data_IF_609625265582
#
_entry.id   IF_609625265582
#
_cell.length_a   1.000
_cell.length_b   1.000
_cell.length_c   1.000
_cell.angle_alpha   90.00
_cell.angle_beta   90.00
_cell.angle_gamma   90.00
#
_symmetry.space_group_name_H-M   'P 1'
#
loop_
_entity.id
_entity.type
_entity.pdbx_description
1 polymer ?
#
# COMPACT_ATOMS: atom_id res chain seq x y z
N UNK A 1 -4.05 -4.24 27.22
CA UNK A 1 -3.73 -6.03 26.67
C UNK A 1 -2.57 -6.28 26.57
N UNK A 2 -2.02 -7.20 27.11
CA UNK A 2 -0.64 -7.50 27.03
C UNK A 2 -0.37 -7.99 25.67
N UNK A 3 1.04 -7.26 25.55
CA UNK A 3 1.61 -7.40 23.63
C UNK A 3 2.63 -6.55 23.47
N UNK A 4 2.99 -6.78 22.40
CA UNK A 4 4.26 -5.75 22.43
C UNK A 4 3.68 -4.32 21.29
N UNK A 5 3.58 -3.26 21.95
CA UNK A 5 3.34 -2.30 22.06
C UNK A 5 4.49 -1.41 20.34
N UNK A 6 3.59 -1.04 19.56
CA UNK A 6 3.92 -0.32 17.92
C UNK A 6 3.57 0.87 17.93
N UNK A 7 2.99 1.60 19.14
CA UNK A 7 2.62 2.99 18.84
C UNK A 7 1.40 3.38 18.34
N UNK A 8 1.45 4.58 18.13
CA UNK A 8 0.57 4.80 17.37
C UNK A 8 0.43 5.73 16.04
N UNK A 9 -0.46 6.86 15.77
CA UNK A 9 0.31 7.66 14.86
C UNK A 9 0.19 7.04 13.34
N UNK A 10 0.67 5.92 12.58
CA UNK A 10 0.96 5.77 11.09
C UNK A 10 -0.34 4.59 10.90
N UNK A 11 -0.64 4.79 9.33
CA UNK A 11 -1.88 3.66 8.98
C UNK A 11 -1.06 2.29 8.63
N UNK A 12 -0.14 2.12 9.08
CA UNK A 12 0.64 0.60 8.56
C UNK A 12 1.36 0.30 9.90
N UNK A 13 1.38 -1.17 10.40
CA UNK A 13 2.42 -1.45 11.12
C UNK A 13 3.40 -2.92 11.08
N UNK A 14 4.69 -2.32 11.16
CA UNK A 14 5.73 -3.50 10.63
C UNK A 14 5.38 -4.43 12.01
N UNK A 15 5.79 -6.08 11.70
CA UNK A 15 5.43 -7.19 12.37
C UNK A 15 6.38 -7.97 12.24
N UNK A 16 7.23 -8.43 12.60
CA UNK A 16 8.35 -9.49 12.40
C UNK A 16 8.32 -10.42 13.14
N UNK A 17 7.89 -10.51 13.79
CA UNK A 17 8.08 -11.73 14.92
C UNK A 17 6.00 -12.87 15.36
N UNK A 18 6.36 -13.78 15.37
CA UNK A 18 5.07 -14.39 16.39
C UNK A 18 4.92 -13.71 17.39
N UNK A 19 3.51 -13.22 17.98
CA UNK A 19 3.39 -12.47 19.41
C UNK A 19 2.20 -11.77 19.26
N UNK A 20 1.95 -11.58 20.71
CA UNK A 20 0.76 -10.27 20.54
C UNK A 20 1.33 -9.13 20.69
N UNK A 21 1.07 -8.52 20.06
CA UNK A 21 0.62 -6.70 19.71
C UNK A 21 -0.44 -5.76 20.32
N UNK A 22 -0.50 -4.94 20.11
CA UNK A 22 -1.01 -3.39 20.08
C UNK A 22 -0.51 -2.12 19.87
N UNK A 23 -1.37 -1.29 19.68
CA UNK A 23 -1.00 -0.32 18.71
C UNK A 23 -2.37 0.57 19.09
N UNK A 24 -2.18 2.00 19.41
CA UNK A 24 -3.04 3.23 20.03
C UNK A 24 -3.92 3.76 18.43
N UNK A 25 -5.36 3.73 19.21
CA UNK A 25 -5.81 4.26 17.65
C UNK A 25 -6.62 5.57 17.32
N UNK A 26 -5.66 6.51 16.94
CA UNK A 26 -4.76 7.30 16.75
C UNK A 26 -4.50 7.80 14.71
N UNK A 27 -5.12 8.74 14.45
CA UNK A 27 -4.65 9.32 12.92
C UNK A 27 -3.30 9.55 13.05
N UNK A 28 -2.71 9.62 12.44
CA UNK A 28 -0.52 10.54 12.07
C UNK A 28 -0.52 11.62 12.61
N UNK A 29 -1.52 12.60 12.78
CA UNK A 29 -1.01 13.57 13.39
C UNK A 29 -1.53 13.37 14.97
N UNK A 30 -2.20 12.10 15.53
CA UNK A 30 -2.26 12.18 16.98
C UNK A 30 -3.74 12.49 17.44
N UNK A 31 -4.39 12.84 16.34
CA UNK A 31 -6.08 13.05 16.93
C UNK A 31 -6.90 11.93 17.23
N UNK A 32 -7.73 12.12 17.78
CA UNK A 32 -8.55 10.69 18.15
C UNK A 32 -9.67 10.29 16.89
N UNK A 33 -9.77 9.41 16.83
CA UNK A 33 -10.63 8.76 15.83
C UNK A 33 -11.92 8.08 16.33
N UNK A 34 -13.20 8.58 15.89
CA UNK A 34 -14.45 9.30 16.90
C UNK A 34 -15.06 7.38 16.59
N UNK A 35 -16.16 7.19 17.77
CA UNK A 35 -16.71 6.00 17.56
C UNK A 35 -16.56 4.93 17.23
N UNK A 36 -15.11 4.71 17.97
CA UNK A 36 -14.58 3.28 17.65
C UNK A 36 -15.36 2.44 18.84
N UNK A 37 -16.03 1.55 18.37
CA UNK A 37 -16.61 0.80 19.45
C UNK A 37 -15.94 -0.69 19.56
N UNK A 38 -15.62 -1.56 18.54
CA UNK A 38 -15.27 -2.92 18.19
C UNK A 38 -13.79 -2.76 16.89
N UNK A 39 -13.05 -3.71 17.11
CA UNK A 39 -12.32 -3.86 16.13
C UNK A 39 -11.97 -5.62 15.80
N UNK A 40 -12.24 -5.42 14.14
CA UNK A 40 -11.85 -7.14 13.96
C UNK A 40 -10.81 -6.72 12.42
N UNK A 41 -10.17 -8.03 12.18
CA UNK A 41 -9.92 -8.24 11.29
C UNK A 41 -10.22 -7.96 9.89
N UNK A 42 -10.04 -7.02 8.74
CA UNK A 42 -10.84 -7.47 7.51
C UNK A 42 -10.80 -8.67 6.29
N UNK A 43 -9.00 -8.09 5.72
CA UNK A 43 -8.63 -9.13 5.13
C UNK A 43 -7.29 -9.56 5.49
N UNK A 44 -6.97 -10.71 4.77
CA UNK A 44 -5.39 -11.17 4.77
C UNK A 44 -5.05 -11.82 3.80
N UNK A 45 -3.90 -11.91 3.61
CA UNK A 45 -3.06 -12.57 2.16
C UNK A 45 -3.56 -14.28 2.41
N UNK A 46 -3.21 -14.97 2.01
CA UNK A 46 -3.03 -16.39 1.90
C UNK A 46 -1.59 -16.66 2.33
N UNK A 47 -1.29 -17.27 3.19
CA UNK A 47 -0.19 -17.91 3.59
C UNK A 47 0.26 -18.94 2.54
N UNK A 48 1.35 -19.23 2.44
CA UNK A 48 1.97 -20.49 1.72
C UNK A 48 1.21 -21.81 0.98
N UNK A 49 0.99 -22.58 2.27
CA UNK A 49 -0.18 -23.54 2.64
C UNK A 49 -0.96 -23.57 3.97
N UNK A 50 -1.64 -22.36 4.52
CA UNK A 50 -2.33 -22.89 5.27
C UNK A 50 -3.65 -22.03 5.84
N UNK A 51 -4.94 -22.71 5.57
CA UNK A 51 -5.92 -22.12 6.16
C UNK A 51 -5.92 -21.43 7.74
N UNK A 52 -4.73 -21.12 8.20
CA UNK A 52 -4.94 -20.54 9.35
C UNK A 52 -4.65 -19.34 9.26
N UNK A 53 -5.28 -18.13 9.62
CA UNK A 53 -5.34 -16.82 9.80
C UNK A 53 -4.37 -16.51 9.99
N UNK A 54 -3.64 -15.15 9.39
CA UNK A 54 -1.94 -14.87 9.85
C UNK A 54 -2.04 -13.84 10.94
N UNK A 55 -3.40 -12.87 11.21
CA UNK A 55 -3.67 -12.37 12.62
C UNK A 55 -4.93 -13.12 13.80
N UNK A 56 -4.70 -12.91 14.45
CA UNK A 56 -6.32 -13.61 15.01
C UNK A 56 -6.15 -12.47 16.41
N UNK A 57 -7.43 -12.76 17.16
CA UNK A 57 -7.57 -12.56 18.63
C UNK A 57 -7.54 -10.92 18.84
N UNK A 58 -8.26 -10.49 17.37
CA UNK A 58 -8.69 -8.80 17.87
C UNK A 58 -9.49 -8.85 18.49
N UNK A 59 -9.30 -7.42 19.70
CA UNK A 59 -9.80 -6.98 20.24
C UNK A 59 -9.60 -5.48 20.74
N UNK A 60 -10.53 -4.28 20.52
CA UNK A 60 -10.39 -3.17 20.63
C UNK A 60 -10.72 -2.84 22.23
N UNK A 61 -9.75 -2.28 22.82
CA UNK A 61 -10.28 -2.10 24.10
C UNK A 61 -9.49 -0.46 25.31
N UNK A 62 -10.15 0.16 25.64
CA UNK A 62 -9.47 1.76 26.18
C UNK A 62 -8.62 2.30 25.32
N UNK A 63 -9.06 2.48 23.89
CA UNK A 63 -8.00 2.92 23.07
C UNK A 63 -7.26 2.67 22.45
N UNK A 64 -7.25 1.07 22.60
CA UNK A 64 -6.19 0.35 21.92
C UNK A 64 -6.66 -1.16 21.31
N UNK A 65 -6.02 -0.82 19.78
CA UNK A 65 -6.07 -2.25 19.19
C UNK A 65 -5.07 -3.46 19.95
N UNK A 66 -5.74 -4.49 19.79
CA UNK A 66 -4.40 -5.92 20.55
C UNK A 66 -4.82 -7.04 19.29
N UNK A 67 -4.13 -7.54 19.07
CA UNK A 67 -4.35 -8.78 18.24
C UNK A 67 -3.09 -9.86 18.38
N UNK A 68 -3.14 -11.06 17.61
CA UNK A 68 -1.73 -11.97 17.49
C UNK A 68 -1.27 -12.50 16.30
N UNK A 69 -0.34 -12.28 16.09
CA UNK A 69 0.36 -12.81 14.67
C UNK A 69 0.81 -14.30 14.97
N UNK A 70 0.79 -14.64 14.46
CA UNK A 70 1.02 -16.74 13.71
C UNK A 70 2.70 -16.57 13.24
N UNK A 71 3.34 -15.63 12.93
CA UNK A 71 4.64 -15.39 12.46
C UNK A 71 5.03 -16.22 11.27
N UNK A 72 3.08 -15.85 10.39
CA UNK A 72 3.57 -16.43 8.61
C UNK A 72 3.35 -15.00 7.95
N UNK A 73 4.38 -14.63 7.14
CA UNK A 73 4.76 -13.14 6.33
C UNK A 73 3.28 -13.15 5.73
N UNK A 74 3.04 -11.66 5.49
CA UNK A 74 2.18 -11.57 4.61
C UNK A 74 1.52 -10.00 5.09
N UNK A 75 0.17 -9.70 4.41
CA UNK A 75 -0.55 -8.39 4.98
C UNK A 75 -2.21 -8.77 5.35
N UNK A 76 -2.34 -8.34 6.47
CA UNK A 76 -3.42 -8.43 6.92
C UNK A 76 -3.91 -6.34 6.44
N UNK A 77 -5.57 -6.12 7.18
CA UNK A 77 -5.94 -4.94 7.68
C UNK A 77 -6.92 -5.40 8.49
N UNK A 78 -6.77 -4.62 9.80
CA UNK A 78 -7.87 -4.45 10.56
C UNK A 78 -8.61 -3.31 10.49
N UNK A 79 -9.47 -3.24 10.90
CA UNK A 79 -11.22 -2.67 10.45
C UNK A 79 -11.43 -2.27 12.04
N UNK A 80 -11.49 -0.84 12.38
CA UNK A 80 -12.21 -0.39 13.65
C UNK A 80 -13.78 0.14 13.13
N UNK A 81 -14.66 -0.52 13.76
CA UNK A 81 -16.14 -0.49 13.52
C UNK A 81 -16.82 0.35 14.95
N UNK A 82 -18.11 1.42 14.37
CA UNK A 82 -18.95 1.70 15.19
C UNK A 82 -19.55 0.97 15.58
N UNK A 83 -20.85 1.41 16.49
CA UNK A 83 -21.93 0.71 17.31
C UNK A 83 -23.29 0.44 15.70
N UNK A 84 -22.88 0.20 14.81
CA UNK A 84 -23.91 0.26 13.64
C UNK A 84 -22.60 -1.01 12.32
N UNK A 85 -21.81 -1.31 13.01
CA UNK A 85 -20.61 -2.08 12.33
C UNK A 85 -20.42 -1.46 10.89
N UNK A 86 -20.38 0.30 10.77
CA UNK A 86 -19.66 0.76 9.87
C UNK A 86 -18.03 0.59 10.25
N UNK A 87 -17.33 0.80 8.79
CA UNK A 87 -15.65 0.57 9.50
C UNK A 87 -15.83 2.32 9.76
N UNK A 88 -15.31 2.91 10.85
CA UNK A 88 -14.53 4.07 11.09
C UNK A 88 -13.45 4.25 10.64
N UNK A 89 -12.18 3.40 10.22
CA UNK A 89 -11.14 3.33 9.74
C UNK A 89 -10.36 1.90 9.94
N UNK A 90 -9.20 2.28 9.86
CA UNK A 90 -8.80 1.02 9.05
C UNK A 90 -6.85 0.78 8.67
N UNK A 91 -6.41 -0.38 9.63
CA UNK A 91 -4.77 0.05 9.28
C UNK A 91 -4.23 -1.47 8.98
N UNK A 92 -3.22 -1.33 8.07
CA UNK A 92 -2.71 -2.70 7.61
C UNK A 92 -1.62 -2.71 8.55
N UNK A 93 -1.43 -4.43 8.54
CA UNK A 93 -0.36 -4.65 8.96
C UNK A 93 0.53 -5.87 8.58
N UNK A 94 1.44 -5.20 8.69
CA UNK A 94 2.87 -5.59 7.36
C UNK A 94 3.55 -6.93 8.18
N UNK A 95 3.62 -7.93 7.87
CA UNK A 95 3.85 -9.10 8.44
C UNK A 95 5.22 -9.05 7.75
N UNK A 96 6.62 -9.19 8.58
CA UNK A 96 7.89 -9.07 7.08
C UNK A 96 8.76 -9.40 8.18
N UNK A 97 10.13 -9.73 7.92
CA UNK A 97 11.51 -9.06 8.34
C UNK A 97 11.64 -7.82 8.67
N UNK A 98 12.34 -7.35 9.41
CA UNK A 98 12.33 -5.47 9.43
C UNK A 98 12.78 -5.50 7.94
N UNK A 99 11.80 -4.14 7.21
CA UNK A 99 12.29 -4.10 5.67
C UNK A 99 14.07 -3.22 6.18
N UNK A 100 15.28 -3.24 5.65
CA UNK A 100 16.34 -2.42 5.36
C UNK A 100 16.02 -1.18 4.60
N UNK A 101 16.96 -0.43 5.05
CA UNK A 101 17.26 0.80 4.16
C UNK A 101 18.28 1.30 3.13
N UNK A 102 18.44 1.77 2.35
CA UNK A 102 19.50 1.72 1.95
C UNK A 102 19.65 4.01 1.48
N UNK A 103 20.33 4.31 1.31
CA UNK A 103 20.35 5.93 0.71
C UNK A 103 21.30 5.80 -0.35
N UNK A 104 20.39 6.64 -1.47
CA UNK A 104 20.68 6.90 -2.61
C UNK A 104 21.76 8.35 -2.44
N UNK A 105 21.70 8.12 -4.22
CA UNK A 105 22.53 9.29 -4.35
C UNK A 105 22.46 10.66 -4.02
N UNK A 106 21.17 11.20 -4.04
CA UNK A 106 20.15 12.45 -3.98
C UNK A 106 20.28 12.39 -2.30
N UNK A 107 20.59 11.61 -1.42
CA UNK A 107 20.66 11.80 0.57
C UNK A 107 19.46 11.43 1.26
N UNK A 108 18.51 10.85 0.32
CA UNK A 108 16.78 10.36 0.52
C UNK A 108 17.30 8.42 0.72
N UNK A 109 16.76 8.53 2.14
CA UNK A 109 17.14 6.72 2.49
C UNK A 109 15.87 5.94 2.39
N UNK A 110 15.50 5.36 1.52
CA UNK A 110 14.22 4.56 0.74
C UNK A 110 14.59 2.76 1.87
N UNK A 111 12.97 2.50 1.75
CA UNK A 111 13.29 0.85 2.03
C UNK A 111 13.56 0.18 1.22
N UNK A 112 14.27 -1.40 1.23
CA UNK A 112 14.50 -2.24 0.75
C UNK A 112 13.36 -2.74 -0.28
N UNK A 113 12.44 -2.49 -0.08
CA UNK A 113 11.29 -3.13 -0.74
C UNK A 113 10.15 -1.93 -0.91
N UNK A 114 9.04 -2.92 -1.75
CA UNK A 114 7.86 -1.93 -1.51
C UNK A 114 7.07 -2.49 -0.52
N UNK A 115 6.09 -1.22 0.37
CA UNK A 115 5.31 -1.49 0.80
C UNK A 115 4.20 -2.47 1.02
N UNK A 116 4.44 -3.56 1.96
CA UNK A 116 3.48 -4.81 1.79
C UNK A 116 4.34 -6.05 1.50
N UNK A 117 5.54 -5.73 0.66
CA UNK A 117 6.39 -6.59 0.34
C UNK A 117 6.74 -7.62 1.53
N UNK A 118 6.94 -8.98 1.52
CA UNK A 118 7.75 -9.99 2.39
C UNK A 118 8.87 -10.16 1.62
N UNK A 119 9.63 -9.99 1.01
CA UNK A 119 10.78 -10.00 0.36
C UNK A 119 11.51 -8.60 -0.35
N UNK A 120 12.62 -8.91 -0.31
CA UNK A 120 13.56 -7.53 -1.17
C UNK A 120 14.86 -8.38 -1.61
N UNK A 121 14.28 -9.49 -1.78
CA UNK A 121 15.29 -10.47 -3.11
C UNK A 121 15.20 -10.37 -4.52
N UNK A 122 16.14 -10.14 -5.15
CA UNK A 122 16.59 -10.37 -6.82
C UNK A 122 15.37 -10.79 -7.32
N UNK A 123 14.66 -10.46 -8.08
CA UNK A 123 13.40 -11.31 -8.95
C UNK A 123 11.94 -10.47 -9.03
N UNK A 124 11.64 -10.68 -9.81
CA UNK A 124 9.63 -10.05 -9.91
C UNK A 124 9.08 -11.37 -9.50
N UNK A 125 8.51 -12.03 -8.47
CA UNK A 125 7.19 -12.69 -7.66
C UNK A 125 6.72 -12.30 -6.51
N UNK A 126 5.79 -13.34 -6.20
CA UNK A 126 4.78 -12.70 -5.20
C UNK A 126 5.15 -11.86 -4.03
N UNK A 127 6.30 -12.52 -3.53
CA UNK A 127 6.77 -11.59 -2.26
C UNK A 127 7.12 -10.51 -2.03
N UNK A 128 7.75 -10.21 -3.71
CA UNK A 128 8.01 -8.77 -3.73
C UNK A 128 7.23 -7.59 -4.14
N UNK A 129 6.23 -7.64 -4.78
CA UNK A 129 4.76 -7.57 -5.52
C UNK A 129 4.68 -6.20 -4.91
N UNK A 130 4.18 -6.36 -3.09
CA UNK A 130 3.68 -5.61 -1.95
C UNK A 130 1.98 -5.46 -2.50
N UNK A 131 1.62 -4.16 -1.87
CA UNK A 131 0.34 -3.94 -1.80
C UNK A 131 0.16 -2.41 -3.08
N UNK A 132 -1.10 -2.13 -3.50
CA UNK A 132 -0.97 -1.10 -4.22
C UNK A 132 -2.36 0.10 -3.58
N UNK A 133 -2.01 1.31 -3.71
CA UNK A 133 -2.82 2.58 -3.21
C UNK A 133 -3.66 3.26 -4.48
N UNK A 134 -4.52 3.62 -4.20
CA UNK A 134 -5.13 4.88 -4.89
C UNK A 134 -4.54 6.27 -4.12
N UNK A 135 -4.00 7.15 -5.03
CA UNK A 135 -3.30 8.22 -4.51
C UNK A 135 -3.94 9.06 -3.69
N UNK A 136 -3.21 9.42 -2.14
CA UNK A 136 -3.83 9.82 -1.03
C UNK A 136 -4.78 8.94 -0.21
N UNK A 137 -4.82 7.67 -0.17
CA UNK A 137 -5.59 6.76 0.52
C UNK A 137 -4.98 5.85 1.35
N UNK A 138 -4.98 5.95 2.21
CA UNK A 138 -4.05 5.03 3.59
C UNK A 138 -4.41 3.78 3.15
N UNK A 139 -5.82 3.09 2.54
CA UNK A 139 -6.51 1.78 2.39
C UNK A 139 -5.65 0.85 1.91
N UNK A 140 -4.73 -0.45 1.58
CA UNK A 140 -4.20 -1.41 0.44
C UNK A 140 -5.04 -1.72 -0.37
N UNK A 141 -4.76 -1.82 -1.65
CA UNK A 141 -5.26 -3.21 -2.51
C UNK A 141 -4.10 -3.81 -2.45
N UNK A 142 -5.03 -5.60 -2.68
CA UNK A 142 -4.33 -6.73 -2.81
C UNK A 142 -3.18 -6.02 -4.16
N UNK A 143 -1.99 -6.68 -4.44
CA UNK A 143 -1.28 -6.77 -5.80
C UNK A 143 -1.56 -7.39 -6.79
N UNK A 144 -2.02 -8.24 -6.32
CA UNK A 144 -2.12 -9.29 -7.77
C UNK A 144 -1.09 -10.69 -7.67
N UNK A 145 -1.32 -11.46 -8.40
CA UNK A 145 -0.16 -12.29 -8.67
C UNK A 145 -0.12 -12.68 -10.27
N UNK A 146 -1.47 -12.16 -11.52
CA UNK A 146 -1.53 -12.64 -12.99
C UNK A 146 -2.10 -11.19 -13.19
N UNK A 147 -1.60 -10.81 -14.35
CA UNK A 147 -2.14 -10.00 -15.32
C UNK A 147 -3.99 -10.34 -14.79
N UNK A 148 -4.59 -9.46 -14.86
CA UNK A 148 -5.60 -9.17 -14.85
C UNK A 148 -7.06 -8.64 -16.06
N UNK A 149 -6.44 -8.41 -17.23
CA UNK A 149 -6.60 -7.38 -18.53
C UNK A 149 -7.75 -8.37 -19.02
N UNK A 150 -9.17 -7.92 -19.07
CA UNK A 150 -10.27 -8.10 -19.54
C UNK A 150 -10.93 -9.50 -18.62
N UNK A 151 -10.16 -9.92 -17.84
CA UNK A 151 -10.06 -11.13 -16.60
C UNK A 151 -11.62 -10.36 -15.62
N UNK A 152 -11.42 -8.86 -15.29
CA UNK A 152 -11.68 -8.62 -14.41
C UNK A 152 -11.01 -8.33 -12.64
N UNK A 153 -11.26 -6.91 -12.55
CA UNK A 153 -10.80 -6.24 -11.33
C UNK A 153 -11.03 -7.76 -9.90
N UNK A 154 -9.49 -7.53 -9.45
CA UNK A 154 -9.76 -8.17 -8.62
C UNK A 154 -9.64 -10.12 -7.94
N UNK A 155 -9.99 -10.45 -9.49
CA UNK A 155 -10.06 -11.87 -9.61
C UNK A 155 -8.85 -12.49 -8.84
N UNK A 156 -7.70 -12.35 -8.64
CA UNK A 156 -6.53 -12.54 -8.36
C UNK A 156 -6.37 -12.47 -6.52
N UNK A 157 -7.66 -11.27 -6.38
CA UNK A 157 -7.54 -10.60 -4.39
C UNK A 157 -8.36 -12.18 -4.08
N UNK A 158 -9.49 -12.54 -5.28
CA UNK A 158 -10.85 -13.08 -4.32
C UNK A 158 -9.96 -14.77 -4.34
N UNK A 159 -8.81 -14.92 -5.20
CA UNK A 159 -8.13 -16.23 -4.56
C UNK A 159 -6.78 -16.17 -3.63
N UNK A 160 -6.44 -15.27 -3.71
CA UNK A 160 -5.06 -15.23 -2.61
C UNK A 160 -5.47 -14.29 -1.70
N UNK A 161 -6.76 -13.66 -1.20
CA UNK A 161 -7.15 -13.57 -0.10
C UNK A 161 -7.82 -13.73 0.81
N UNK A 162 -7.86 -14.20 1.83
CA UNK A 162 -9.21 -14.36 3.12
C UNK A 162 -9.98 -13.29 3.59
N UNK A 163 -11.19 -12.83 3.90
CA UNK A 163 -11.76 -11.90 3.97
C UNK A 163 -12.57 -12.27 5.06
N UNK A 164 -12.86 -11.43 6.09
CA UNK A 164 -13.70 -11.83 7.41
C UNK A 164 -15.28 -12.04 7.50
N UNK A 165 -15.46 -13.42 7.11
CA UNK A 165 -17.12 -13.16 6.91
C UNK A 165 -18.26 -12.57 7.92
N UNK A 166 -17.55 -12.20 9.23
CA UNK A 166 -18.15 -11.35 9.87
C UNK A 166 -19.09 -9.65 9.77
N UNK A 167 -17.80 -9.32 8.54
CA UNK A 167 -18.17 -8.22 8.15
C UNK A 167 -18.85 -7.88 6.75
N UNK A 168 -18.60 -8.99 6.14
CA UNK A 168 -19.53 -9.30 5.18
C UNK A 168 -18.74 -7.94 3.86
N UNK A 169 -17.83 -7.93 3.61
CA UNK A 169 -16.87 -7.49 2.95
C UNK A 169 -16.57 -7.67 1.40
N UNK A 170 -16.38 -7.03 0.53
CA UNK A 170 -16.03 -7.91 -0.42
C UNK A 170 -14.57 -6.73 -1.46
N UNK A 171 -14.08 -7.58 -2.42
CA UNK A 171 -13.41 -6.32 -3.26
C UNK A 171 -14.40 -6.07 -4.36
N UNK A 172 -14.29 -4.58 -4.62
CA UNK A 172 -15.41 -3.86 -5.47
C UNK A 172 -14.91 -2.95 -6.21
N UNK A 173 -15.09 -2.94 -7.42
CA UNK A 173 -14.93 -1.62 -8.65
C UNK A 173 -16.05 -1.00 -8.71
N UNK A 174 -15.89 0.25 -8.29
CA UNK A 174 -16.86 1.01 -8.09
C UNK A 174 -16.74 2.27 -9.33
N UNK A 175 -17.39 2.13 -10.85
CA UNK A 175 -17.17 3.23 -11.46
C UNK A 175 -17.96 4.49 -10.51
N UNK A 176 -17.76 5.26 -9.81
CA UNK A 176 -17.85 6.67 -8.95
C UNK A 176 -17.32 7.52 -8.14
N UNK A 177 -16.75 8.58 -8.17
CA UNK A 177 -16.21 8.98 -7.45
C UNK A 177 -16.89 9.46 -6.05
N UNK A 178 -16.25 9.51 -5.24
CA UNK A 178 -16.70 9.70 -3.65
C UNK A 178 -15.79 10.68 -2.67
N UNK A 179 -16.53 10.96 -1.22
CA UNK A 179 -16.02 11.39 -0.63
C UNK A 179 -14.74 10.83 0.42
N UNK A 180 -14.27 11.23 0.97
CA UNK A 180 -13.00 11.00 1.78
C UNK A 180 -14.03 9.79 3.28
N UNK A 181 -15.09 10.36 3.44
CA UNK A 181 -16.02 9.23 4.69
C UNK A 181 -16.52 7.99 4.01
N UNK A 182 -16.97 8.11 3.02
CA UNK A 182 -16.93 6.85 2.12
C UNK A 182 -16.21 5.94 2.10
N UNK A 183 -15.12 6.68 1.30
CA UNK A 183 -14.20 5.64 1.17
C UNK A 183 -13.16 5.04 2.17
N UNK A 184 -13.30 5.66 3.55
CA UNK A 184 -13.07 5.15 4.82
C UNK A 184 -14.50 3.93 5.12
N UNK A 185 -15.31 4.14 4.60
CA UNK A 185 -16.50 3.10 5.23
C UNK A 185 -16.33 1.81 4.29
N UNK A 186 -15.79 2.13 3.46
CA UNK A 186 -14.99 0.95 2.21
C UNK A 186 -13.92 0.98 1.43
N UNK A 187 -13.33 0.61 2.40
CA UNK A 187 -11.20 0.28 2.39
C UNK A 187 -11.29 -0.63 1.01
N UNK A 188 -12.11 -1.46 0.84
CA UNK A 188 -12.16 -2.75 -0.15
C UNK A 188 -12.30 -2.08 -1.60
N UNK A 189 -12.90 -1.05 -1.57
CA UNK A 189 -13.62 -0.24 -2.42
C UNK A 189 -12.80 0.74 -3.16
N UNK A 190 -12.63 -0.24 -4.56
CA UNK A 190 -11.86 1.02 -5.90
C UNK A 190 -12.83 1.32 -6.57
N UNK A 191 -12.76 2.98 -5.88
CA UNK A 191 -13.38 4.09 -6.65
C UNK A 191 -12.54 4.83 -8.23
N UNK A 192 -13.36 4.68 -9.34
CA UNK A 192 -13.06 5.52 -10.19
C UNK A 192 -14.13 6.43 -10.65
N UNK A 193 -13.97 7.83 -10.48
CA UNK A 193 -14.75 8.68 -10.73
C UNK A 193 -15.40 8.65 -12.32
N UNK A 194 -16.60 9.14 -12.58
CA UNK A 194 -17.65 8.86 -13.61
C UNK A 194 -16.53 10.09 -15.43
N UNK A 195 -15.96 10.60 -14.60
CA UNK A 195 -15.57 12.09 -15.55
C UNK A 195 -14.22 12.29 -15.54
N UNK A 196 -13.82 11.92 -14.67
CA UNK A 196 -12.09 12.21 -14.21
C UNK A 196 -11.62 10.85 -13.87
N UNK A 197 -10.00 10.66 -13.76
CA UNK A 197 -9.29 9.37 -13.39
C UNK A 197 -8.87 9.58 -11.90
N UNK A 198 -9.79 10.06 -11.21
CA UNK A 198 -9.81 10.43 -9.29
C UNK A 198 -10.88 9.56 -9.04
N UNK A 199 -10.59 8.62 -7.62
CA UNK A 199 -11.14 7.82 -6.58
C UNK A 199 -12.47 9.40 -6.11
N UNK A 200 -11.74 10.74 -5.92
CA UNK A 200 -12.55 11.77 -5.24
C UNK A 200 -13.41 12.24 -6.05
N UNK A 201 -14.69 12.24 -5.69
CA UNK A 201 -15.58 13.25 -6.24
C UNK A 201 -15.19 14.34 -6.17
N UNK A 202 -14.46 15.14 -5.22
CA UNK A 202 -14.02 16.45 -5.11
C UNK A 202 -12.78 16.44 -4.72
N UNK A 203 -11.66 17.18 -5.99
CA UNK A 203 -10.30 16.42 -5.43
C UNK A 203 -9.67 17.53 -4.29
N UNK A 204 -8.90 16.72 -3.66
CA UNK A 204 -8.17 17.16 -2.68
C UNK A 204 -6.80 16.95 -2.87
N UNK A 205 -5.81 17.79 -3.00
CA UNK A 205 -4.42 17.17 -3.24
C UNK A 205 -3.79 17.33 -2.45
N UNK A 206 -4.08 17.58 -0.63
CA UNK A 206 -3.57 17.51 0.48
C UNK A 206 -3.34 16.24 1.04
N UNK A 207 -4.17 14.99 0.44
CA UNK A 207 -4.49 13.74 1.08
C UNK A 207 -2.88 13.06 1.53
N UNK A 208 -1.91 13.46 0.72
CA UNK A 208 -0.44 13.35 0.75
C UNK A 208 0.54 14.75 0.27
N UNK A 209 1.69 14.58 0.98
CA UNK A 209 2.73 15.76 0.60
C UNK A 209 3.77 14.88 1.27
N UNK A 210 4.94 16.34 1.03
CA UNK A 210 6.53 16.03 1.50
C UNK A 210 6.48 15.88 3.21
N UNK A 211 5.03 15.38 4.26
CA UNK A 211 5.03 15.41 5.28
C UNK A 211 3.80 14.06 5.20
N UNK A 212 4.58 13.22 6.38
CA UNK A 212 3.32 12.33 6.35
C UNK A 212 2.00 12.93 7.10
N UNK A 213 0.87 12.86 6.20
CA UNK A 213 -0.60 13.06 6.39
C UNK A 213 -1.23 12.03 7.11
N UNK A 214 -1.96 12.44 7.72
CA UNK A 214 -3.52 10.93 8.49
C UNK A 214 -3.75 10.33 6.94
N UNK A 215 -3.21 10.14 5.83
CA UNK A 215 -3.86 9.10 4.90
C UNK A 215 -2.35 8.69 4.17
N UNK A 216 -1.08 9.19 4.63
CA UNK A 216 0.09 8.19 4.33
C UNK A 216 -0.29 6.84 4.93
N UNK A 217 -0.07 6.11 3.63
CA UNK A 217 0.15 4.39 4.06
C UNK A 217 0.91 3.60 4.56
N UNK A 218 2.64 4.62 4.81
CA UNK A 218 3.63 4.13 5.23
C UNK A 218 3.66 3.74 6.58
N UNK A 219 4.71 2.96 7.06
CA UNK A 219 4.64 2.60 8.58
C UNK A 219 4.99 4.34 9.38
N UNK A 220 5.33 3.91 10.34
CA UNK A 220 5.40 4.87 11.34
C UNK A 220 7.20 4.65 11.34
N UNK A 221 7.56 6.25 11.23
CA UNK A 221 9.24 6.28 10.97
C UNK A 221 9.00 6.39 9.18
N UNK A 222 8.40 6.47 8.51
CA UNK A 222 8.26 6.52 6.87
C UNK A 222 7.30 7.36 6.62
N UNK A 223 7.52 7.92 4.88
CA UNK A 223 6.20 8.42 4.95
C UNK A 223 6.72 8.19 3.02
N UNK A 224 5.59 8.36 2.27
CA UNK A 224 5.92 8.57 0.60
C UNK A 224 6.49 9.36 0.20
N UNK A 225 7.77 9.36 -0.58
CA UNK A 225 8.18 10.20 -0.91
C UNK A 225 8.29 11.32 -2.43
N UNK A 226 8.57 12.56 -2.29
CA UNK A 226 8.02 13.17 -3.00
C UNK A 226 8.76 13.23 -4.15
N UNK A 227 8.51 13.61 -5.79
CA UNK A 227 8.81 14.14 -6.87
C UNK A 227 10.58 13.85 -7.04
N UNK A 228 11.20 14.72 -5.93
CA UNK A 228 12.36 15.48 -5.79
C UNK A 228 13.25 14.98 -5.19
N UNK A 229 12.39 13.76 -4.29
CA UNK A 229 13.18 12.75 -3.29
C UNK A 229 13.44 11.26 -4.51
N UNK A 230 13.00 11.28 -5.30
CA UNK A 230 12.82 9.97 -5.92
C UNK A 230 13.57 10.02 -7.13
N UNK A 231 14.64 11.56 -7.40
CA UNK A 231 14.89 11.56 -8.77
C UNK A 231 16.23 10.47 -8.80
N UNK A 232 16.95 9.96 -8.10
CA UNK A 232 17.89 8.95 -8.16
C UNK A 232 17.28 8.16 -8.88
N UNK A 233 16.40 7.35 -8.82
CA UNK A 233 15.22 6.16 -9.73
C UNK A 233 15.64 6.56 -10.94
N UNK A 234 16.16 7.75 -11.90
CA UNK A 234 16.41 7.98 -13.39
C UNK A 234 17.82 7.01 -13.31
N UNK A 235 18.47 6.96 -13.07
CA UNK A 235 19.38 5.95 -12.93
C UNK A 235 19.24 4.38 -13.06
N UNK A 236 17.71 4.45 -12.78
CA UNK A 236 17.56 2.49 -12.35
C UNK A 236 17.68 1.60 -13.80
N UNK A 237 18.33 0.87 -13.76
CA UNK A 237 18.67 -0.51 -14.41
C UNK A 237 17.78 -1.43 -14.68
N UNK A 238 17.78 -2.28 -16.02
CA UNK A 238 16.48 -3.11 -16.19
C UNK A 238 17.52 -4.46 -17.05
N UNK A 239 16.70 -5.49 -16.53
CA UNK A 239 17.23 -7.16 -17.47
C UNK A 239 15.65 -6.86 -18.02
N UNK A 240 16.51 -6.97 -19.87
CA UNK A 240 14.95 -7.57 -20.55
C UNK A 240 15.10 -8.46 -21.25
N UNK A 241 14.05 -9.53 -21.14
CA UNK A 241 13.81 -10.89 -22.32
C UNK A 241 13.76 -10.26 -23.33
N UNK A 242 13.92 -11.65 -24.02
CA UNK A 242 13.79 -11.82 -25.55
C UNK A 242 12.86 -10.52 -26.63
N UNK A 243 11.99 -10.12 -25.70
CA UNK A 243 11.00 -9.52 -26.67
C UNK A 243 10.82 -8.17 -26.03
N UNK A 244 12.34 -7.57 -25.05
CA UNK A 244 12.67 -6.40 -24.63
C UNK A 244 11.46 -5.62 -23.50
N UNK A 245 11.08 -6.61 -22.91
CA UNK A 245 9.96 -5.99 -21.42
C UNK A 245 11.24 -6.81 -20.51
N UNK A 246 11.11 -5.49 -19.25
CA UNK A 246 11.81 -5.89 -18.28
C UNK A 246 11.57 -6.75 -17.71
N UNK A 247 11.88 -7.93 -17.00
CA UNK A 247 11.98 -8.62 -16.23
C UNK A 247 12.35 -8.55 -14.72
N UNK A 248 13.33 -7.21 -14.49
CA UNK A 248 13.80 -6.90 -12.81
C UNK A 248 14.28 -5.58 -13.30
N UNK A 249 13.99 -4.88 -12.29
CA UNK A 249 14.66 -3.53 -12.59
C UNK A 249 15.82 -3.73 -11.21
N UNK A 250 16.77 -2.78 -11.28
CA UNK A 250 17.80 -2.52 -9.78
C UNK A 250 18.26 -1.02 -10.18
N UNK A 251 18.98 -0.30 -8.46
CA UNK A 251 19.46 0.57 -8.30
C UNK A 251 20.55 0.47 -7.80
N UNK A 252 21.97 0.76 -7.98
CA UNK A 252 23.24 0.96 -7.62
C UNK A 252 23.60 2.02 -6.75
N UNK A 253 24.10 2.28 -5.87
CA UNK A 253 25.00 3.62 -5.52
C UNK A 253 25.90 3.29 -4.09
N UNK A 254 27.12 3.31 -3.95
CA UNK A 254 27.82 3.49 -2.96
C UNK A 254 28.15 1.72 -2.45
N UNK A 255 28.33 0.58 -3.83
CA UNK A 255 28.19 -0.61 -3.55
C UNK A 255 27.21 -1.25 -2.96
N UNK A 256 25.92 -1.05 -2.62
CA UNK A 256 24.56 -1.58 -2.47
C UNK A 256 23.68 -1.65 -3.69
N UNK A 257 23.30 -2.35 -3.33
CA UNK A 257 21.57 -2.71 -4.59
C UNK A 257 20.54 -3.03 -4.04
N UNK A 258 19.25 -2.25 -4.49
CA UNK A 258 18.16 -2.84 -4.26
C UNK A 258 17.03 -2.77 -5.71
N UNK A 259 16.41 -3.77 -5.71
CA UNK A 259 15.82 -4.34 -6.73
C UNK A 259 14.40 -3.89 -6.38
N UNK A 260 13.53 -3.56 -7.60
CA UNK A 260 12.23 -3.15 -8.11
C UNK A 260 11.75 -4.17 -8.75
N UNK A 261 10.67 -4.44 -8.21
CA UNK A 261 9.46 -5.95 -8.92
C UNK A 261 9.08 -5.41 -10.39
N UNK A 262 9.06 -5.81 -11.55
CA UNK A 262 8.66 -5.06 -12.88
C UNK A 262 6.79 -5.62 -12.34
N UNK A 263 6.03 -5.36 -11.15
CA UNK A 263 4.76 -5.88 -11.72
C UNK A 263 3.15 -5.27 -12.02
N UNK A 264 3.87 -4.13 -12.70
CA UNK A 264 2.51 -3.19 -12.87
C UNK A 264 1.93 -2.21 -12.37
N UNK A 265 0.39 -2.30 -12.38
CA UNK A 265 -0.13 -1.07 -11.95
C UNK A 265 -1.78 -1.82 -12.18
N UNK A 266 -2.97 -1.67 -10.68
CA UNK A 266 -4.23 -1.29 -11.54
C UNK A 266 -4.96 -0.48 -11.86
N UNK A 267 -5.25 -0.20 -12.81
CA UNK A 267 -5.56 0.11 -14.15
C UNK A 267 -7.16 1.33 -13.56
N UNK A 268 -7.43 1.74 -14.92
CA UNK A 268 -8.56 2.70 -14.49
C UNK A 268 -9.95 1.71 -13.96
N UNK A 269 -10.18 0.69 -14.19
CA UNK A 269 -11.05 -0.60 -14.19
C UNK A 269 -10.57 -1.34 -12.77
N UNK A 270 -9.66 -1.16 -12.14
CA UNK A 270 -9.47 -1.81 -10.98
C UNK A 270 -8.33 -3.16 -11.54
N UNK A 271 -8.16 -3.40 -13.02
CA UNK A 271 -7.36 -4.57 -13.27
C UNK A 271 -5.83 -4.77 -13.19
N UNK A 272 -5.36 -5.59 -12.55
CA UNK A 272 -4.07 -5.56 -12.44
C UNK A 272 -3.62 -5.84 -13.94
N UNK A 273 -2.70 -4.74 -14.27
CA UNK A 273 -2.17 -4.85 -16.15
C UNK A 273 -0.65 -4.65 -15.80
N UNK A 274 -0.22 -4.35 -17.26
CA UNK A 274 1.45 -4.01 -17.41
C UNK A 274 2.47 -4.65 -16.79
N UNK A 275 2.14 -6.04 -16.40
CA UNK A 275 3.25 -6.84 -15.74
C UNK A 275 4.38 -6.34 -16.81
N UNK A 276 5.86 -6.27 -16.30
CA UNK A 276 7.13 -6.10 -16.74
C UNK A 276 7.46 -4.61 -16.56
N UNK A 277 6.73 -3.83 -16.24
CA UNK A 277 7.03 -2.29 -15.92
C UNK A 277 6.88 -1.75 -14.01
N UNK A 278 7.57 -1.11 -13.34
CA UNK A 278 7.67 -0.68 -12.26
C UNK A 278 6.67 0.56 -12.10
N UNK A 279 5.41 0.97 -11.36
CA UNK A 279 4.51 2.40 -11.58
C UNK A 279 4.66 2.53 -9.85
N UNK A 280 5.03 3.38 -9.36
CA UNK A 280 5.24 4.23 -8.07
C UNK A 280 4.57 5.09 -8.04
N UNK A 281 3.83 5.33 -6.71
CA UNK A 281 3.60 6.58 -6.23
C UNK A 281 4.35 7.96 -6.00
N UNK A 282 4.73 9.00 -6.13
CA UNK A 282 4.76 10.34 -5.16
C UNK A 282 4.05 10.99 -4.54
N UNK A 283 4.26 11.85 -3.21
CA UNK A 283 3.44 12.32 -2.87
C UNK A 283 3.03 13.76 -3.78
N UNK A 284 4.04 13.98 -4.48
CA UNK A 284 3.90 15.48 -5.11
C UNK A 284 3.05 15.23 -6.91
N UNK A 285 2.13 16.22 -6.31
CA UNK A 285 0.82 16.65 -7.43
C UNK A 285 1.81 16.74 -8.89
N UNK A 286 0.81 16.21 -9.99
CA UNK A 286 1.27 16.54 -11.00
C UNK A 286 0.13 17.87 -11.69
N UNK A 287 1.32 19.06 -11.83
CA UNK A 287 1.04 20.47 -11.98
C UNK A 287 0.57 20.85 -13.19
N UNK A 288 -0.92 21.23 -13.22
CA UNK A 288 -1.63 21.57 -14.89
C UNK A 288 -2.43 20.15 -15.05
N UNK A 289 -2.57 19.46 -14.43
CA UNK A 289 -3.46 18.20 -14.51
C UNK A 289 -4.76 17.73 -13.34
N UNK A 290 -5.69 18.18 -12.93
CA UNK A 290 -6.81 18.01 -12.25
C UNK A 290 -6.79 16.49 -12.14
N UNK A 291 -6.81 15.43 -11.01
CA UNK A 291 -7.14 14.44 -11.03
C UNK A 291 -6.06 13.64 -11.08
N UNK A 292 -4.46 13.83 -11.28
CA UNK A 292 -3.51 13.29 -11.60
C UNK A 292 -2.63 13.65 -10.77
N UNK A 293 -1.40 12.75 -10.36
CA UNK A 293 -0.22 13.14 -9.50
C UNK A 293 0.57 12.55 -9.88
N UNK A 294 2.18 12.99 -9.68
CA UNK A 294 3.25 12.58 -10.16
C UNK A 294 3.35 11.23 -9.82
N UNK A 295 3.91 10.06 -10.75
CA UNK A 295 4.36 8.91 -10.40
C UNK A 295 5.59 8.17 -11.45
N UNK A 296 6.35 7.42 -10.70
CA UNK A 296 7.55 6.80 -11.54
C UNK A 296 6.58 6.03 -12.31
N UNK A 297 7.51 5.67 -13.50
CA UNK A 297 6.97 4.61 -14.43
C UNK A 297 8.67 4.27 -15.27
N UNK A 298 8.55 3.11 -14.92
CA UNK A 298 9.89 2.31 -15.74
C UNK A 298 9.14 1.15 -16.38
N UNK A 299 10.04 1.09 -17.94
CA UNK A 299 9.44 0.12 -18.98
C UNK A 299 10.32 0.07 -19.62
N UNK A 300 10.72 -1.18 -19.66
CA UNK A 300 12.02 -1.65 -20.35
C UNK A 300 13.38 -0.63 -19.67
N UNK A 301 13.29 -0.24 -20.96
CA UNK A 301 15.20 1.11 -20.75
C UNK A 301 14.34 2.48 -20.56
N UNK A 302 12.99 2.49 -20.53
CA UNK A 302 12.36 3.69 -20.07
C UNK A 302 11.93 3.95 -18.84
N UNK A 303 12.31 5.15 -18.23
CA UNK A 303 12.15 6.00 -17.22
C UNK A 303 12.11 6.92 -16.86
N UNK A 304 10.42 7.32 -16.75
CA UNK A 304 10.25 8.56 -16.77
C UNK A 304 9.39 8.84 -14.89
N UNK A 305 10.13 9.42 -14.28
CA UNK A 305 9.82 10.07 -12.84
C UNK A 305 9.18 10.75 -13.16
N UNK A 306 9.00 11.59 -13.80
CA UNK A 306 7.43 13.04 -13.58
C UNK A 306 6.32 11.99 -14.16
N UNK A 307 5.93 10.76 -14.39
CA UNK A 307 5.03 10.40 -15.21
C UNK A 307 3.69 11.16 -14.58
N UNK A 308 2.96 10.41 -15.34
CA UNK A 308 1.44 10.81 -15.24
C UNK A 308 0.76 10.38 -14.46
N UNK A 309 -0.10 9.63 -13.11
CA UNK A 309 -0.87 8.81 -13.36
C UNK A 309 -2.58 9.97 -12.63
N UNK A 310 -3.25 8.87 -13.27
CA UNK A 310 -4.86 9.20 -12.52
C UNK A 310 -4.38 9.02 -10.66
N UNK A 311 -5.28 9.43 -9.98
CA UNK A 311 -5.57 9.71 -8.48
C UNK A 311 -6.26 8.49 -8.37
N UNK A 312 -7.04 7.71 -9.07
CA UNK A 312 -7.80 6.92 -9.27
C UNK A 312 -7.15 5.09 -9.59
N UNK A 313 -5.60 5.15 -10.32
CA UNK A 313 -5.18 4.51 -10.49
C UNK A 313 -4.56 3.71 -8.95
N UNK A 314 -4.23 2.52 -8.86
CA UNK A 314 -3.25 1.83 -8.16
C UNK A 314 -2.31 1.85 -8.40
N UNK A 315 -1.13 2.43 -7.76
CA UNK A 315 0.59 2.02 -7.84
C UNK A 315 0.93 1.52 -6.58
N UNK A 316 2.00 1.14 -6.53
CA UNK A 316 3.20 0.52 -5.79
C UNK A 316 3.77 1.90 -4.63
N UNK A 317 4.54 1.67 -3.49
CA UNK A 317 4.83 2.65 -2.98
C UNK A 317 6.20 1.85 -2.27
N UNK A 318 6.75 2.95 -2.81
CA UNK A 318 8.15 2.70 -1.65
C UNK A 318 8.94 3.68 -0.55
N UNK A 319 8.58 3.51 0.37
CA UNK A 319 8.64 4.52 1.69
C UNK A 319 9.93 4.98 2.06
N UNK A 320 10.17 6.09 2.34
CA UNK A 320 11.67 6.80 2.80
C UNK A 320 11.53 7.14 4.06
N UNK A 321 12.05 7.40 4.93
CA UNK A 321 12.56 7.16 6.54
C UNK A 321 12.03 8.86 6.50
N UNK A 322 11.33 9.12 7.69
CA UNK A 322 10.35 10.16 7.83
C UNK A 322 11.58 11.19 9.18
N UNK A 323 12.60 11.91 8.12
CA UNK A 323 13.85 12.35 8.91
C UNK A 323 13.03 14.16 9.75
N UNK A 324 11.73 13.99 9.81
CA UNK A 324 11.17 15.10 10.81
C UNK A 324 10.68 14.70 12.18
#
# INVERSE_FOLDING_TARGET
>A
MPGTNLGGNANSYIVSEKGQYKFETTKVNGSEISDINSADWLWMTKGNNSSNPIISDVVYKSGEIGFTVSGVEGNAVIAALDTKNNIVWSWHIWITDVPQTMEYENGTVFMDRMLGATSADRGSNKENYGLFYQWGRKDPFYGGTKDEYKTGAFATANTETTINPALNMKWRYTKKGVDIETSIKEPMNYFMGDKNIDWLANEDPSLWNNIKTDYDPCPAGYRVPSATEIESIKQIEAELDENDYAKEFWYTWNNETTYYPSYGCRDEKGELVMEGGVFMWTSSQHLNQSSYSTRVVCWGFFTDINGIGGRGTGNNIRCIVDCK
#
